data_IF_716865190250
#
_entry.id   IF_716865190250
#
_cell.length_a   1.000
_cell.length_b   1.000
_cell.length_c   1.000
_cell.angle_alpha   90.00
_cell.angle_beta   90.00
_cell.angle_gamma   90.00
#
_symmetry.space_group_name_H-M   'P 1'
#
loop_
_entity.id
_entity.type
_entity.pdbx_description
1 polymer ?
#
# COMPACT_ATOMS: atom_id res chain seq x y z
N UNK A 1 -19.88 5.62 12.17
CA UNK A 1 -19.19 5.15 10.54
C UNK A 1 -17.65 4.56 11.04
N UNK A 2 -18.14 3.07 11.01
CA UNK A 2 -16.76 2.46 11.41
C UNK A 2 -16.49 0.55 11.14
N UNK A 3 -17.41 0.28 10.56
CA UNK A 3 -17.43 -1.32 9.68
C UNK A 3 -17.09 -1.54 9.03
N UNK A 4 -16.39 -0.63 7.58
CA UNK A 4 -15.90 -1.11 6.19
C UNK A 4 -14.74 -1.63 6.78
N UNK A 5 -13.87 -0.31 7.13
CA UNK A 5 -12.07 -0.80 7.33
C UNK A 5 -11.87 -1.80 7.89
N UNK A 6 -12.53 -2.55 8.97
CA UNK A 6 -12.45 -3.44 9.45
C UNK A 6 -12.85 -5.18 8.84
N UNK A 7 -13.44 -4.65 7.77
CA UNK A 7 -13.92 -5.94 7.15
C UNK A 7 -12.87 -6.05 6.06
N UNK A 8 -12.57 -5.13 5.88
CA UNK A 8 -11.02 -4.99 5.12
C UNK A 8 -9.78 -5.60 5.48
N UNK A 9 -9.35 -5.07 6.45
CA UNK A 9 -8.04 -5.54 7.27
C UNK A 9 -8.56 -6.91 7.77
N UNK A 10 -10.09 -7.58 8.08
CA UNK A 10 -10.14 -8.73 8.19
C UNK A 10 -9.48 -10.34 7.38
N UNK A 11 -9.98 -9.26 5.89
CA UNK A 11 -9.94 -9.96 4.83
C UNK A 11 -8.30 -10.18 4.55
N UNK A 12 -7.68 -8.90 4.76
CA UNK A 12 -6.27 -8.92 4.13
C UNK A 12 -5.50 -10.01 5.53
N UNK A 13 -5.73 -10.11 6.54
CA UNK A 13 -5.15 -10.75 7.74
C UNK A 13 -5.76 -12.31 7.23
N UNK A 14 -7.06 -12.81 6.40
CA UNK A 14 -7.61 -14.04 6.37
C UNK A 14 -6.35 -14.85 4.89
N UNK A 15 -6.19 -13.36 4.26
CA UNK A 15 -5.25 -13.98 2.89
C UNK A 15 -4.19 -13.70 3.13
N UNK A 16 -3.45 -13.19 4.01
CA UNK A 16 -2.16 -13.22 3.89
C UNK A 16 -1.07 -14.21 5.12
N UNK A 17 0.02 -13.85 5.24
CA UNK A 17 0.74 -14.57 6.27
C UNK A 17 0.52 -13.54 7.90
N UNK A 18 -0.35 -12.14 8.06
CA UNK A 18 0.43 -11.58 8.63
C UNK A 18 -1.02 -11.62 9.47
N UNK A 19 -0.23 -11.46 11.21
CA UNK A 19 -1.56 -10.82 11.77
C UNK A 19 -1.85 -9.52 11.57
N UNK A 20 -3.21 -9.74 13.02
CA UNK A 20 -3.86 -8.24 12.83
C UNK A 20 -2.65 -6.87 13.01
N UNK A 21 -2.01 -6.71 14.06
CA UNK A 21 -1.10 -6.11 14.35
C UNK A 21 -0.34 -5.57 13.39
N UNK A 22 0.27 -6.69 12.62
CA UNK A 22 0.92 -6.25 11.44
C UNK A 22 0.61 -5.07 10.47
N UNK A 23 -0.76 -6.08 10.04
CA UNK A 23 -1.61 -5.75 8.77
C UNK A 23 -2.13 -4.04 9.33
N UNK A 24 -2.53 -3.39 10.40
CA UNK A 24 -2.55 -2.53 11.08
C UNK A 24 -1.00 -1.91 10.98
N UNK A 25 -0.14 -2.13 11.13
CA UNK A 25 1.11 -1.36 11.20
C UNK A 25 1.34 -1.33 9.72
N UNK A 26 1.07 -2.53 8.76
CA UNK A 26 0.84 -2.09 6.83
C UNK A 26 0.43 -0.71 6.72
N UNK A 27 -0.97 -1.27 7.81
CA UNK A 27 -2.00 0.17 6.93
C UNK A 27 -1.43 1.46 7.63
N UNK A 28 -0.58 1.56 8.59
CA UNK A 28 -0.32 2.89 8.91
C UNK A 28 1.08 3.71 8.47
N UNK A 29 1.95 2.70 8.23
CA UNK A 29 3.09 2.87 7.13
C UNK A 29 2.11 3.90 5.75
N UNK A 30 1.25 2.49 5.15
CA UNK A 30 0.82 3.10 3.70
C UNK A 30 0.57 4.45 3.75
N UNK A 31 -0.42 4.87 4.72
CA UNK A 31 -0.65 5.99 4.87
C UNK A 31 0.35 7.24 5.75
N UNK A 32 1.38 6.87 5.77
CA UNK A 32 2.14 7.64 6.02
C UNK A 32 2.77 8.07 4.64
N UNK A 33 2.91 7.08 3.36
CA UNK A 33 3.15 7.14 2.32
C UNK A 33 2.61 7.93 1.74
N UNK A 34 1.23 7.73 0.99
CA UNK A 34 0.14 8.88 0.89
C UNK A 34 0.46 10.23 1.89
N UNK A 35 0.62 10.98 0.70
CA UNK A 35 1.12 11.94 1.37
C UNK A 35 -0.57 13.25 1.15
N UNK A 36 -0.68 13.04 0.22
CA UNK A 36 -1.70 14.02 -0.32
C UNK A 36 -3.33 13.18 0.07
N UNK A 37 -3.32 11.80 0.62
CA UNK A 37 -4.17 11.25 1.42
C UNK A 37 -5.41 11.01 -0.08
N UNK A 38 -4.78 10.79 -0.75
CA UNK A 38 -5.28 9.91 -1.82
C UNK A 38 -6.21 8.58 -1.73
N UNK A 39 -5.74 7.98 -0.61
CA UNK A 39 -6.16 6.48 -0.41
C UNK A 39 -5.53 5.63 -0.98
N UNK A 40 -4.38 5.88 -2.16
CA UNK A 40 -3.57 5.16 -2.92
C UNK A 40 -2.50 5.48 -2.64
N UNK A 41 -1.30 5.04 -2.99
CA UNK A 41 0.09 5.37 -3.60
C UNK A 41 0.25 5.47 -5.09
N UNK A 42 1.01 6.70 -5.21
CA UNK A 42 1.24 7.21 -6.65
C UNK A 42 2.49 6.49 -7.21
N UNK A 43 3.46 6.64 -7.93
CA UNK A 43 5.01 6.37 -7.76
C UNK A 43 5.78 7.44 -7.78
N UNK A 44 5.20 8.77 -7.29
CA UNK A 44 6.31 9.65 -6.94
C UNK A 44 6.20 9.91 -5.58
N UNK A 45 5.37 8.95 -4.67
CA UNK A 45 5.29 9.07 -3.55
C UNK A 45 6.30 7.90 -2.87
N UNK A 46 5.81 6.64 -3.77
CA UNK A 46 6.79 5.82 -3.67
C UNK A 46 8.43 5.27 -3.48
N UNK A 47 8.59 6.48 -4.79
CA UNK A 47 10.18 7.18 -4.95
C UNK A 47 10.31 7.73 -3.98
N UNK A 48 9.93 8.54 -3.00
CA UNK A 48 10.32 9.53 -2.25
C UNK A 48 10.68 8.23 -1.06
N UNK A 49 10.60 7.54 -1.11
CA UNK A 49 11.65 6.61 -0.22
C UNK A 49 12.61 6.76 -0.56
N UNK A 50 14.20 7.14 0.02
CA UNK A 50 15.31 6.88 -0.04
C UNK A 50 15.73 5.56 -0.19
N UNK A 51 15.21 4.69 -0.32
CA UNK A 51 15.74 3.07 -0.08
C UNK A 51 15.00 2.78 -1.20
N UNK A 52 14.21 3.44 -1.79
CA UNK A 52 13.07 2.60 -2.85
C UNK A 52 13.95 3.70 -4.11
N UNK A 53 14.44 5.00 -4.35
CA UNK A 53 14.78 5.96 -5.41
C UNK A 53 16.04 5.42 -5.74
N UNK A 54 16.69 4.92 -5.30
CA UNK A 54 18.18 4.36 -5.37
C UNK A 54 17.83 2.95 -6.02
N UNK A 55 16.41 2.20 -5.87
CA UNK A 55 16.76 0.70 -6.71
C UNK A 55 16.03 1.25 -8.42
N UNK A 56 16.95 0.67 -9.24
CA UNK A 56 16.51 0.59 -10.44
C UNK A 56 15.37 -0.53 -10.85
N UNK A 57 14.85 -1.44 -9.83
CA UNK A 57 13.60 -1.89 -10.48
C UNK A 57 12.28 -1.61 -9.44
N UNK A 58 12.60 -0.16 -8.84
CA UNK A 58 11.69 0.29 -7.38
C UNK A 58 10.36 0.57 -8.76
N UNK A 59 10.56 1.18 -10.14
CA UNK A 59 9.08 1.51 -10.94
C UNK A 59 8.63 0.29 -11.52
N UNK A 60 9.32 -0.51 -11.62
CA UNK A 60 9.06 -2.11 -12.07
C UNK A 60 8.04 -2.96 -11.22
N UNK A 61 8.77 -2.61 -9.91
CA UNK A 61 7.52 -2.67 -8.44
C UNK A 61 6.36 -2.53 -8.78
N UNK A 62 6.46 -1.28 -8.46
CA UNK A 62 5.02 -0.18 -8.43
C UNK A 62 4.05 -1.03 -9.54
N UNK A 63 4.68 -0.87 -10.84
CA UNK A 63 4.03 -1.89 -12.28
C UNK A 63 3.69 -3.48 -11.81
N UNK A 64 4.09 -4.15 -10.98
CA UNK A 64 3.76 -5.45 -10.59
C UNK A 64 2.65 -5.49 -9.74
N UNK A 65 2.54 -4.50 -8.59
CA UNK A 65 1.56 -4.29 -7.88
C UNK A 65 -0.10 -3.48 -8.05
N UNK A 66 0.14 -2.53 -9.06
CA UNK A 66 -0.53 -2.11 -10.07
C UNK A 66 -1.38 -2.84 -10.78
N UNK A 67 -2.48 -3.96 -10.41
CA UNK A 67 -3.05 -4.45 -10.75
C UNK A 67 -3.98 -4.11 -12.18
N UNK A 68 -4.66 -2.77 -11.92
CA UNK A 68 -5.76 -2.07 -13.09
C UNK A 68 -5.29 -1.19 -13.62
N UNK A 69 -4.11 -1.14 -13.83
CA UNK A 69 -3.12 -0.16 -14.67
C UNK A 69 -3.07 1.43 -14.52
N UNK A 70 -3.63 1.75 -13.12
CA UNK A 70 -4.00 2.93 -13.23
C UNK A 70 -3.10 4.12 -12.79
N UNK A 71 -1.62 3.28 -12.47
CA UNK A 71 -0.72 3.79 -12.28
C UNK A 71 -0.43 4.36 -10.75
N UNK A 72 -1.09 4.19 -9.85
CA UNK A 72 -1.26 4.17 -8.33
C UNK A 72 -1.69 2.84 -8.02
N UNK A 73 -1.32 2.79 -6.37
CA UNK A 73 -1.39 0.71 -5.72
C UNK A 73 -2.28 1.47 -4.36
N UNK A 74 -3.65 0.50 -4.43
CA UNK A 74 -4.33 1.03 -3.06
C UNK A 74 -3.73 0.05 -2.53
N UNK A 75 -4.20 -0.33 -0.62
CA UNK A 75 -4.37 -1.05 0.39
C UNK A 75 -4.77 -2.68 0.16
N UNK A 76 -5.34 -3.01 -0.81
CA UNK A 76 -5.63 -3.79 -1.30
C UNK A 76 -5.42 -4.91 -2.20
N UNK A 77 -4.65 -4.15 -3.26
CA UNK A 77 -4.01 -4.71 -4.12
C UNK A 77 -2.96 -5.77 -3.63
#
# INVERSE_FOLDING_TARGET
>A
MGNTTSAVLDNIVQGSNFDRDEVDRLRKRFMKLDKDNSGTIERDEFLSLPQISSNPLATRMIAIFDEDGGGDVDFQE
#
